data_IF_133187449015
#
_entry.id   IF_133187449015
#
_cell.length_a   1.000
_cell.length_b   1.000
_cell.length_c   1.000
_cell.angle_alpha   90.00
_cell.angle_beta   90.00
_cell.angle_gamma   90.00
#
_symmetry.space_group_name_H-M   'P 1'
#
loop_
_entity.id
_entity.type
_entity.pdbx_description
1 polymer ?
#
# COMPACT_ATOMS: atom_id res chain seq x y z
N UNK A 1 9.69 18.29 17.07
CA UNK A 1 9.36 16.92 16.07
C UNK A 1 9.41 17.59 14.96
N UNK A 2 10.43 17.52 13.78
CA UNK A 2 9.55 18.28 11.95
C UNK A 2 8.92 17.49 11.57
N UNK A 3 7.77 17.84 11.29
CA UNK A 3 6.47 17.55 10.72
C UNK A 3 7.14 17.26 9.17
N UNK A 4 7.39 15.45 8.88
CA UNK A 4 7.96 15.54 7.60
C UNK A 4 6.64 15.74 6.62
N UNK A 5 6.54 16.85 5.71
CA UNK A 5 5.89 17.49 4.84
C UNK A 5 6.38 15.73 4.09
N UNK A 6 5.16 15.33 3.76
CA UNK A 6 5.21 14.02 2.24
C UNK A 6 5.18 15.24 1.52
N UNK A 7 6.19 15.74 0.86
CA UNK A 7 6.11 16.17 -0.43
C UNK A 7 5.81 15.53 -1.18
N UNK A 8 5.11 15.69 -2.03
CA UNK A 8 4.46 15.04 -3.66
C UNK A 8 5.53 13.86 -4.24
N UNK A 9 4.98 12.85 -3.76
CA UNK A 9 6.16 12.08 -4.67
C UNK A 9 6.07 12.43 -6.57
N UNK A 10 7.27 12.67 -7.23
CA UNK A 10 6.83 13.12 -8.47
C UNK A 10 6.52 11.58 -9.20
N UNK A 11 5.37 11.69 -9.68
CA UNK A 11 4.60 10.63 -9.94
C UNK A 11 4.61 10.85 -11.68
N UNK A 12 5.28 9.52 -12.96
CA UNK A 12 5.04 10.13 -14.13
C UNK A 12 3.86 10.72 -14.67
N UNK A 13 3.67 11.50 -15.60
CA UNK A 13 2.28 12.43 -16.13
C UNK A 13 1.19 11.20 -16.60
N UNK A 14 1.76 10.67 -16.66
CA UNK A 14 0.37 9.34 -17.00
C UNK A 14 0.27 8.32 -15.81
N UNK A 15 -0.05 8.70 -14.56
CA UNK A 15 0.11 8.22 -13.37
C UNK A 15 -1.36 8.38 -13.25
N UNK A 16 -1.86 7.30 -13.29
CA UNK A 16 -4.11 7.52 -12.84
C UNK A 16 -3.13 7.14 -10.90
N UNK A 17 -3.96 8.20 -10.65
CA UNK A 17 -3.57 8.42 -9.36
C UNK A 17 -5.30 8.18 -8.75
N UNK A 18 -5.47 7.62 -7.75
CA UNK A 18 -6.92 7.55 -6.82
C UNK A 18 -6.34 7.53 -5.69
N UNK A 19 -7.06 8.73 -5.08
CA UNK A 19 -6.62 9.34 -3.52
C UNK A 19 -7.98 8.72 -3.26
N UNK A 20 -8.42 7.80 -2.50
CA UNK A 20 -9.47 7.08 -1.52
C UNK A 20 -10.03 7.97 -0.45
N UNK A 21 -11.71 8.39 -0.74
CA UNK A 21 -11.63 9.23 0.44
C UNK A 21 -11.96 8.57 1.59
N UNK A 22 -12.15 7.24 1.76
CA UNK A 22 -11.69 6.53 3.14
C UNK A 22 -10.96 5.51 2.55
N UNK A 23 -10.44 4.72 4.15
CA UNK A 23 -10.36 3.66 4.10
C UNK A 23 -10.15 2.95 5.58
N UNK A 24 -11.23 1.35 5.14
CA UNK A 24 -12.27 0.80 5.80
C UNK A 24 -11.89 -0.33 6.02
N UNK A 25 -10.76 -1.09 7.41
CA UNK A 25 -10.94 -2.16 7.95
C UNK A 25 -11.84 -3.20 8.24
N UNK A 26 -12.30 -4.22 7.42
CA UNK A 26 -13.44 -5.24 7.90
C UNK A 26 -13.08 -6.22 8.33
N UNK A 27 -14.32 -7.09 9.07
CA UNK A 27 -13.64 -8.31 9.71
C UNK A 27 -15.31 -9.01 9.72
N UNK A 28 -15.02 -10.16 8.77
CA UNK A 28 -15.98 -10.93 8.51
C UNK A 28 -16.00 -12.43 8.28
N UNK A 29 -17.14 -13.15 8.86
CA UNK A 29 -17.30 -14.81 8.48
C UNK A 29 -17.66 -15.46 7.40
N UNK A 30 -17.50 -16.07 6.05
CA UNK A 30 -18.24 -16.18 4.95
C UNK A 30 -17.87 -17.89 5.12
N UNK A 31 -19.02 -18.86 4.90
CA UNK A 31 -18.92 -20.34 4.81
C UNK A 31 -18.49 -20.78 5.98
N UNK A 32 -18.38 -19.76 7.12
CA UNK A 32 -17.30 -20.47 8.16
C UNK A 32 -15.96 -20.10 8.08
N UNK A 33 -15.49 -19.57 7.49
CA UNK A 33 -14.03 -19.44 6.25
C UNK A 33 -14.31 -17.45 6.85
N UNK A 34 -13.31 -17.35 8.30
CA UNK A 34 -12.59 -15.77 8.63
C UNK A 34 -12.51 -14.74 7.30
N UNK A 35 -12.22 -13.82 7.33
CA UNK A 35 -12.12 -12.60 6.16
C UNK A 35 -11.85 -11.61 6.54
N UNK A 36 -10.81 -10.71 6.05
CA UNK A 36 -10.38 -9.39 6.73
C UNK A 36 -10.25 -9.02 5.26
N UNK A 37 -10.76 -7.72 5.37
CA UNK A 37 -10.98 -6.73 3.90
C UNK A 37 -10.32 -5.42 4.19
N UNK A 38 -9.66 -4.85 3.66
CA UNK A 38 -9.41 -3.12 3.05
C UNK A 38 -10.59 -2.85 2.03
N UNK A 39 -12.03 -1.83 2.50
CA UNK A 39 -12.57 -1.06 1.63
C UNK A 39 -11.71 0.14 1.40
N UNK A 40 -11.58 0.36 0.07
CA UNK A 40 -11.13 1.89 -0.34
C UNK A 40 -12.31 2.35 -1.08
N UNK A 41 -12.73 3.78 -1.06
CA UNK A 41 -13.97 3.95 -1.65
C UNK A 41 -13.40 5.23 -2.44
N UNK A 42 -13.69 5.53 -3.27
CA UNK A 42 -13.35 6.59 -4.13
C UNK A 42 -14.41 6.85 -4.90
N UNK A 43 -15.08 7.99 -5.51
CA UNK A 43 -15.31 8.37 -6.61
C UNK A 43 -15.19 8.71 -8.10
N UNK A 44 -14.03 8.00 -8.45
CA UNK A 44 -13.57 8.38 -9.58
C UNK A 44 -13.91 7.18 -10.65
N UNK A 45 -14.17 6.23 -9.38
CA UNK A 45 -13.63 4.52 -9.69
C UNK A 45 -14.51 3.75 -8.92
N UNK A 46 -15.46 4.40 -7.82
CA UNK A 46 -16.10 3.63 -7.09
C UNK A 46 -15.46 2.58 -6.08
N UNK A 47 -16.25 1.73 -5.02
CA UNK A 47 -15.59 1.21 -4.43
C UNK A 47 -14.74 -0.12 -4.69
N UNK A 48 -13.27 -0.40 -3.72
CA UNK A 48 -12.65 -1.52 -4.18
C UNK A 48 -12.41 -2.16 -2.82
N UNK A 49 -12.74 -3.35 -2.83
CA UNK A 49 -12.75 -4.30 -1.70
C UNK A 49 -11.68 -5.06 -1.91
N UNK A 50 -10.05 -4.95 -0.88
CA UNK A 50 -9.53 -6.43 -1.18
C UNK A 50 -9.81 -6.95 0.22
N UNK A 51 -9.87 -8.53 -0.32
CA UNK A 51 -10.32 -9.65 0.76
C UNK A 51 -9.42 -10.51 0.79
N UNK A 52 -9.18 -10.75 1.97
CA UNK A 52 -7.85 -11.82 2.54
C UNK A 52 -8.54 -12.61 3.57
N UNK A 53 -7.43 -14.22 3.73
CA UNK A 53 -7.96 -14.93 4.86
C UNK A 53 -6.73 -14.33 6.27
N UNK A 54 -7.39 -14.89 6.92
CA UNK A 54 -5.71 -14.35 7.95
C UNK A 54 -4.97 -15.00 8.00
N UNK A 55 -4.72 -15.57 7.25
CA UNK A 55 -2.41 -16.12 6.57
C UNK A 55 -2.99 -15.49 6.24
N UNK A 56 -3.29 -15.13 4.47
CA UNK A 56 -2.99 -14.17 3.86
C UNK A 56 -2.61 -12.52 4.27
N UNK A 57 -3.65 -12.22 5.12
CA UNK A 57 -3.29 -10.77 5.78
C UNK A 57 -1.89 -10.88 6.91
N UNK A 58 -1.83 -11.89 7.48
CA UNK A 58 -0.39 -12.11 8.40
C UNK A 58 0.52 -11.99 7.56
N UNK A 59 0.58 -12.85 6.36
CA UNK A 59 1.78 -12.50 5.37
C UNK A 59 2.16 -11.37 4.51
N UNK A 60 0.99 -10.79 4.40
CA UNK A 60 1.11 -9.46 3.87
C UNK A 60 1.68 -8.50 4.83
N UNK A 61 0.96 -8.61 5.96
CA UNK A 61 1.61 -7.85 7.28
C UNK A 61 2.40 -8.10 7.99
N UNK A 62 3.21 -9.51 7.48
CA UNK A 62 5.16 -9.81 7.77
C UNK A 62 5.66 -8.85 7.05
N UNK A 63 5.15 -9.00 5.47
CA UNK A 63 6.14 -8.56 4.59
C UNK A 63 6.28 -6.46 4.43
N UNK A 64 5.23 -6.60 5.26
CA UNK A 64 5.12 -4.74 5.25
C UNK A 64 5.99 -4.05 6.25
N UNK A 65 5.71 -5.38 7.39
CA UNK A 65 7.00 -5.00 8.95
C UNK A 65 8.98 -4.99 8.41
N UNK A 66 8.72 -6.31 7.57
CA UNK A 66 9.56 -6.05 7.08
C UNK A 66 10.67 -5.06 6.13
N UNK A 67 9.76 -4.71 4.98
CA UNK A 67 10.34 -3.16 4.30
C UNK A 67 10.31 -2.18 5.48
N UNK A 68 9.51 -1.67 6.14
CA UNK A 68 9.39 -0.63 7.22
C UNK A 68 11.54 -0.93 8.54
N UNK A 69 11.40 -2.36 8.34
CA UNK A 69 12.58 -2.71 9.24
C UNK A 69 13.27 -2.60 8.44
N UNK A 70 13.53 -2.39 7.37
CA UNK A 70 14.51 -2.46 6.40
C UNK A 70 14.42 -1.10 5.76
N UNK A 71 13.96 0.11 6.09
CA UNK A 71 13.60 1.22 5.24
C UNK A 71 15.00 1.73 4.54
N UNK A 72 16.60 1.61 5.15
CA UNK A 72 17.81 1.80 4.90
C UNK A 72 18.09 1.50 4.04
N UNK A 73 18.25 -0.66 3.12
CA UNK A 73 18.29 -0.67 1.98
C UNK A 73 17.49 -0.32 1.19
N UNK A 74 16.02 -0.15 1.18
CA UNK A 74 15.08 -0.05 0.46
C UNK A 74 15.67 1.60 -0.06
N UNK A 75 16.06 2.31 0.22
CA UNK A 75 16.31 3.45 0.02
C UNK A 75 17.76 3.87 -1.26
N UNK A 76 18.40 2.75 -0.39
CA UNK A 76 19.79 2.21 -1.53
C UNK A 76 19.77 1.73 -2.64
N UNK A 77 18.11 0.64 -2.53
CA UNK A 77 17.86 0.20 -3.49
C UNK A 77 17.62 1.28 -4.86
N UNK A 78 16.68 1.83 -4.41
CA UNK A 78 15.43 2.74 -4.97
C UNK A 78 16.96 3.76 -5.85
N UNK A 79 17.27 4.42 -5.24
CA UNK A 79 19.03 5.35 -5.59
C UNK A 79 19.62 4.72 -6.84
N UNK A 80 20.02 3.08 -6.20
CA UNK A 80 20.53 2.33 -7.37
C UNK A 80 19.99 2.53 -8.56
N UNK A 81 18.47 2.33 -8.72
CA UNK A 81 17.75 1.63 -9.80
C UNK A 81 17.45 3.31 -10.69
N UNK A 82 17.21 4.62 -9.78
CA UNK A 82 16.99 5.20 -10.64
C UNK A 82 18.29 5.68 -11.45
N UNK A 83 19.62 5.79 -11.05
CA UNK A 83 20.67 6.05 -11.45
C UNK A 83 21.05 5.16 -12.52
N UNK A 84 20.56 3.55 -12.50
CA UNK A 84 20.50 2.90 -14.14
C UNK A 84 19.38 3.44 -15.04
N UNK A 85 19.12 4.66 -14.83
CA UNK A 85 17.82 4.77 -15.72
C UNK A 85 18.42 5.97 -16.64
N UNK A 86 19.64 6.21 -16.58
CA UNK A 86 20.17 7.18 -17.48
C UNK A 86 21.18 6.77 -18.53
N UNK A 87 21.11 5.70 -18.89
CA UNK A 87 21.65 5.23 -20.07
C UNK A 87 20.69 5.07 -21.44
#
# INVERSE_FOLDING_TARGET
>A
MENAEITTVARPADTILVNPQSLVYTYDSVNGQDIISILLDDKRVGAVMVTLTPEAAQHVTAHLAAMVGDLGGLRAEWQRRQHRGEL
#
